data_IF_795352332471
#
_entry.id   IF_795352332471
#
_cell.length_a   1.000
_cell.length_b   1.000
_cell.length_c   1.000
_cell.angle_alpha   90.00
_cell.angle_beta   90.00
_cell.angle_gamma   90.00
#
_symmetry.space_group_name_H-M   'P 1'
#
loop_
_entity.id
_entity.type
_entity.pdbx_description
1 polymer ?
#
# COMPACT_ATOMS: atom_id res chain seq x y z
N UNK A 1 -14.57 2.85 57.54
CA UNK A 1 -14.31 3.76 56.91
C UNK A 1 -14.21 4.91 57.99
N UNK A 2 -12.76 5.62 58.96
CA UNK A 2 -12.48 5.84 60.15
C UNK A 2 -12.59 7.23 59.51
N UNK A 3 -13.73 7.65 60.29
CA UNK A 3 -13.75 9.47 59.97
C UNK A 3 -13.12 10.07 61.13
N UNK A 4 -11.89 10.90 60.57
CA UNK A 4 -10.76 11.33 61.40
C UNK A 4 -11.38 12.87 60.76
N UNK A 5 -11.60 13.67 61.93
CA UNK A 5 -11.39 14.96 61.11
C UNK A 5 -10.22 15.58 61.07
N UNK A 6 -9.64 15.84 60.01
CA UNK A 6 -8.38 15.73 59.23
C UNK A 6 -8.63 17.00 58.40
N UNK A 7 -7.19 17.41 57.74
CA UNK A 7 -7.12 18.83 56.63
C UNK A 7 -7.70 18.23 55.24
N UNK A 8 -8.50 18.54 54.48
CA UNK A 8 -8.84 18.51 53.00
C UNK A 8 -7.62 18.40 52.52
N UNK A 9 -7.13 17.45 51.59
CA UNK A 9 -5.84 17.48 49.94
C UNK A 9 -6.46 18.56 49.37
N UNK A 10 -7.22 18.62 49.05
CA UNK A 10 -7.70 20.00 47.97
C UNK A 10 -8.39 21.32 48.71
N UNK A 11 -9.56 21.20 49.61
CA UNK A 11 -10.05 22.48 49.74
C UNK A 11 -9.00 22.90 51.12
N UNK A 12 -8.03 22.47 51.61
CA UNK A 12 -7.12 22.79 52.64
C UNK A 12 -8.19 23.04 53.90
N UNK A 13 -9.38 23.02 54.03
CA UNK A 13 -10.08 22.97 55.63
C UNK A 13 -10.18 21.91 56.48
N UNK A 14 -10.32 21.98 57.62
CA UNK A 14 -10.27 20.93 58.49
C UNK A 14 -11.83 20.67 58.51
N UNK A 15 -12.01 19.43 58.12
CA UNK A 15 -13.41 18.65 58.28
C UNK A 15 -13.60 17.12 58.66
N UNK A 16 -14.53 17.07 58.08
CA UNK A 16 -14.61 15.06 57.99
C UNK A 16 -13.91 14.72 56.86
N UNK A 17 -13.00 14.10 57.03
CA UNK A 17 -12.23 13.18 55.79
C UNK A 17 -12.67 12.14 55.29
N UNK A 18 -12.31 11.75 54.05
CA UNK A 18 -12.29 10.35 53.77
C UNK A 18 -10.85 9.69 53.34
N UNK A 19 -10.61 8.74 53.47
CA UNK A 19 -8.97 8.11 52.27
C UNK A 19 -9.67 7.84 51.06
N UNK A 20 -9.14 8.26 50.29
CA UNK A 20 -8.80 7.86 48.41
C UNK A 20 -7.54 6.63 48.88
N UNK A 21 -7.48 5.58 48.66
CA UNK A 21 -6.86 4.61 48.83
C UNK A 21 -5.58 4.64 47.86
N UNK A 22 -6.14 4.83 46.33
CA UNK A 22 -5.41 4.76 45.25
C UNK A 22 -4.62 6.02 45.07
N UNK A 23 -4.61 6.97 46.09
CA UNK A 23 -4.04 8.54 45.75
C UNK A 23 -3.48 9.21 47.17
N UNK A 24 -3.84 7.85 48.35
CA UNK A 24 -2.96 7.84 49.29
C UNK A 24 -3.70 9.42 50.01
N UNK A 25 -4.85 9.90 50.06
CA UNK A 25 -4.77 11.56 49.92
C UNK A 25 -6.61 11.13 50.95
N UNK A 26 -6.47 12.17 51.60
CA UNK A 26 -7.54 12.71 52.10
C UNK A 26 -8.69 13.31 52.07
N UNK A 27 -9.80 13.78 51.30
CA UNK A 27 -10.69 14.76 51.03
C UNK A 27 -11.90 15.01 51.71
N UNK A 28 -12.82 15.64 51.91
CA UNK A 28 -13.95 16.06 52.36
C UNK A 28 -14.81 15.61 51.30
N UNK A 29 -16.17 15.01 51.57
CA UNK A 29 -17.07 14.40 50.80
C UNK A 29 -17.25 14.90 49.35
N UNK A 30 -17.48 16.20 49.30
CA UNK A 30 -17.65 16.89 47.97
C UNK A 30 -16.26 16.85 47.41
N UNK A 31 -15.60 16.87 47.76
CA UNK A 31 -14.06 16.66 47.08
C UNK A 31 -13.63 15.75 46.53
N UNK A 32 -14.00 14.67 47.44
CA UNK A 32 -13.69 13.32 46.64
C UNK A 32 -14.68 12.80 45.89
N UNK A 33 -16.12 13.07 46.17
CA UNK A 33 -16.81 12.78 44.69
C UNK A 33 -16.23 13.50 43.57
N UNK A 34 -15.99 14.84 43.90
CA UNK A 34 -15.19 15.76 42.20
C UNK A 34 -14.14 14.51 41.70
N UNK A 35 -12.79 14.59 43.18
CA UNK A 35 -12.17 13.68 42.73
C UNK A 35 -12.22 12.07 41.68
N UNK A 36 -13.02 11.89 42.56
CA UNK A 36 -13.24 10.06 41.40
C UNK A 36 -14.19 11.20 40.43
N UNK A 37 -15.20 11.52 40.10
CA UNK A 37 -15.49 12.04 39.08
C UNK A 37 -14.38 12.54 37.79
N UNK A 38 -13.34 12.81 37.67
CA UNK A 38 -12.15 13.21 37.38
C UNK A 38 -11.39 12.08 36.77
N UNK A 39 -11.17 11.09 37.88
CA UNK A 39 -10.86 9.69 37.40
C UNK A 39 -11.45 8.96 36.41
N UNK A 40 -12.82 9.15 36.50
CA UNK A 40 -13.87 8.40 35.36
C UNK A 40 -13.42 9.08 34.30
N UNK A 41 -13.11 10.49 34.21
CA UNK A 41 -13.41 11.30 33.21
C UNK A 41 -12.19 10.99 32.38
N UNK A 42 -10.83 10.91 33.09
CA UNK A 42 -9.87 10.45 32.29
C UNK A 42 -9.63 8.79 32.07
N UNK A 43 -10.42 8.45 32.49
CA UNK A 43 -10.12 6.75 32.52
C UNK A 43 -10.98 6.65 30.91
N UNK A 44 -12.19 7.29 30.63
CA UNK A 44 -13.26 7.01 29.89
C UNK A 44 -12.29 7.41 28.51
N UNK A 45 -11.30 8.24 28.56
CA UNK A 45 -10.63 9.13 27.69
C UNK A 45 -9.90 8.09 27.12
N UNK A 46 -9.38 7.40 28.09
CA UNK A 46 -8.02 6.44 27.87
C UNK A 46 -9.26 5.53 27.01
N UNK A 47 -9.82 4.99 27.57
CA UNK A 47 -10.78 3.51 27.25
C UNK A 47 -11.11 4.29 25.51
N UNK A 48 -11.51 5.15 25.17
CA UNK A 48 -11.92 5.35 24.02
C UNK A 48 -10.50 5.75 23.22
N UNK A 49 -9.93 6.38 23.67
CA UNK A 49 -8.34 6.10 23.04
C UNK A 49 -8.18 4.96 22.31
N UNK A 50 -8.03 3.91 23.36
CA UNK A 50 -7.54 2.80 23.16
C UNK A 50 -8.82 1.75 22.11
N UNK A 51 -9.64 2.35 22.33
CA UNK A 51 -11.21 1.58 21.49
C UNK A 51 -10.35 2.27 19.62
N UNK A 52 -10.01 3.83 19.54
CA UNK A 52 -10.30 4.49 18.17
C UNK A 52 -8.86 3.47 17.70
N UNK A 53 -8.07 3.10 18.55
CA UNK A 53 -6.37 2.76 18.18
C UNK A 53 -6.97 1.30 17.70
N UNK A 54 -7.46 0.28 18.30
CA UNK A 54 -8.09 -0.57 17.89
C UNK A 54 -8.74 -0.49 16.84
N UNK A 55 -9.54 0.02 16.43
CA UNK A 55 -10.17 -0.02 15.11
C UNK A 55 -8.97 0.46 13.94
N UNK A 56 -8.76 1.54 14.42
CA UNK A 56 -7.64 1.94 12.75
C UNK A 56 -6.71 0.78 12.63
N UNK A 57 -6.30 -0.19 13.91
CA UNK A 57 -5.51 -0.94 13.69
C UNK A 57 -5.98 -2.35 12.32
N UNK A 58 -7.87 -2.48 13.00
CA UNK A 58 -8.13 -3.39 12.17
C UNK A 58 -9.08 -2.99 11.16
N UNK A 59 -9.45 -1.59 10.66
CA UNK A 59 -9.66 -0.95 9.38
C UNK A 59 -8.18 -1.50 8.34
N UNK A 60 -6.87 -1.20 8.87
CA UNK A 60 -5.66 -1.63 8.17
C UNK A 60 -5.19 -3.06 7.69
N UNK A 61 -5.92 -4.10 8.73
CA UNK A 61 -5.69 -5.43 8.34
C UNK A 61 -6.98 -5.89 7.58
N UNK A 62 -7.74 -5.01 7.45
CA UNK A 62 -9.35 -5.50 6.32
C UNK A 62 -8.59 -4.84 5.22
N UNK A 63 -7.92 -4.04 4.88
CA UNK A 63 -7.49 -3.51 3.67
C UNK A 63 -6.11 -3.58 3.35
N UNK A 64 -5.18 -4.56 3.61
CA UNK A 64 -3.79 -4.71 3.25
C UNK A 64 -3.09 -4.32 2.33
N UNK A 65 -4.06 -4.62 1.00
CA UNK A 65 -3.56 -3.57 -0.72
C UNK A 65 -3.92 -2.31 -0.23
N UNK A 66 -4.50 -1.51 0.96
CA UNK A 66 -4.29 -0.02 0.66
C UNK A 66 -3.19 0.42 1.34
N UNK A 67 -1.84 -0.22 1.63
CA UNK A 67 -0.71 -0.18 1.95
C UNK A 67 -0.23 0.95 0.84
N UNK A 68 0.38 2.07 1.70
CA UNK A 68 1.39 2.61 0.15
C UNK A 68 2.65 1.58 -0.39
N UNK A 69 3.19 0.78 0.77
CA UNK A 69 3.91 0.15 -0.46
C UNK A 69 3.51 -0.55 -1.13
N UNK A 70 2.46 -1.25 -0.65
CA UNK A 70 1.62 -2.64 -1.85
C UNK A 70 1.40 -1.96 -3.31
N UNK A 71 0.76 -0.24 -2.70
CA UNK A 71 0.43 0.17 -3.93
C UNK A 71 1.88 1.12 -4.53
N UNK A 72 2.85 1.19 -4.01
CA UNK A 72 4.22 0.96 -5.22
C UNK A 72 4.67 -0.07 -6.04
N UNK A 73 4.68 -1.02 -4.84
CA UNK A 73 5.05 -2.77 -5.73
C UNK A 73 4.22 -2.60 -7.14
N UNK A 74 2.91 -2.26 -7.19
CA UNK A 74 1.91 -2.46 -7.73
C UNK A 74 2.01 -1.93 -9.06
N UNK A 75 2.42 -0.41 -8.96
CA UNK A 75 2.77 0.51 -10.22
C UNK A 75 4.09 0.33 -10.79
N UNK A 76 5.33 -0.55 -9.80
CA UNK A 76 6.13 -0.94 -10.44
C UNK A 76 6.10 -2.39 -11.02
N UNK A 77 5.31 -3.41 -10.54
CA UNK A 77 5.23 -4.25 -11.42
C UNK A 77 4.35 -4.01 -13.03
N UNK A 78 3.15 -3.23 -13.28
CA UNK A 78 2.93 -2.90 -13.91
C UNK A 78 3.26 -1.98 -15.34
N UNK A 79 4.48 -1.03 -14.43
CA UNK A 79 5.56 -0.24 -15.48
C UNK A 79 6.44 -1.08 -15.99
N UNK A 80 6.90 -1.86 -14.93
CA UNK A 80 7.69 -3.37 -15.58
C UNK A 80 7.24 -3.88 -16.47
N UNK A 81 5.72 -3.95 -16.81
CA UNK A 81 5.36 -5.67 -17.80
C UNK A 81 5.27 -4.46 -18.86
N UNK A 82 4.66 -3.31 -18.87
CA UNK A 82 4.96 -2.71 -20.06
C UNK A 82 6.27 -2.12 -20.67
N UNK A 83 7.27 -1.93 -19.88
CA UNK A 83 8.37 -1.47 -20.67
C UNK A 83 8.66 -3.29 -21.43
N UNK A 84 8.71 -4.13 -20.81
CA UNK A 84 8.97 -5.38 -21.09
C UNK A 84 8.43 -5.78 -22.66
N UNK A 85 7.09 -5.42 -22.64
CA UNK A 85 5.69 -5.65 -23.88
C UNK A 85 6.14 -4.99 -24.91
N UNK A 86 6.50 -3.36 -24.56
CA UNK A 86 7.26 -2.60 -25.45
C UNK A 86 8.21 -3.30 -25.98
N UNK A 87 9.77 -3.60 -25.03
CA UNK A 87 10.48 -4.24 -26.16
C UNK A 87 10.32 -5.27 -26.80
N UNK A 88 9.63 -5.91 -26.28
CA UNK A 88 9.23 -7.46 -26.74
C UNK A 88 8.73 -6.98 -28.57
N UNK A 89 7.93 -6.28 -28.31
CA UNK A 89 6.99 -5.52 -30.01
C UNK A 89 7.97 -4.84 -30.63
N UNK A 90 8.86 -3.71 -30.20
CA UNK A 90 10.06 -3.44 -31.03
C UNK A 90 10.84 -4.84 -31.49
N UNK A 91 11.59 -5.89 -31.10
CA UNK A 91 12.50 -7.32 -31.34
C UNK A 91 11.25 -7.46 -32.66
N UNK A 92 9.96 -7.83 -32.24
CA UNK A 92 9.21 -8.36 -33.10
C UNK A 92 9.14 -7.34 -34.57
N UNK A 93 9.13 -6.67 -34.11
CA UNK A 93 9.08 -5.52 -35.41
C UNK A 93 10.32 -5.42 -36.01
N UNK A 94 11.39 -5.52 -35.58
CA UNK A 94 12.31 -5.77 -36.03
C UNK A 94 12.78 -7.37 -37.14
N UNK A 95 12.58 -8.50 -36.47
CA UNK A 95 12.21 -9.62 -37.21
C UNK A 95 11.45 -9.76 -37.91
N UNK A 96 10.70 -8.89 -37.87
CA UNK A 96 9.39 -9.03 -38.90
C UNK A 96 9.75 -8.09 -40.44
N UNK A 97 10.44 -7.05 -40.27
CA UNK A 97 11.26 -5.99 -41.43
C UNK A 97 12.00 -6.71 -42.29
N UNK A 98 13.04 -7.49 -41.34
CA UNK A 98 14.37 -8.50 -41.42
C UNK A 98 13.79 -9.32 -42.39
N UNK A 99 12.73 -10.28 -42.34
CA UNK A 99 12.24 -11.40 -42.62
C UNK A 99 11.61 -11.39 -43.95
N UNK A 100 11.21 -10.05 -43.81
CA UNK A 100 10.67 -9.69 -45.28
C UNK A 100 11.46 -9.08 -46.11
N UNK A 101 12.43 -8.60 -46.04
CA UNK A 101 14.01 -8.32 -46.90
C UNK A 101 14.74 -9.59 -46.76
N UNK A 102 14.64 -10.15 -46.42
CA UNK A 102 15.04 -11.30 -46.78
C UNK A 102 14.40 -12.55 -47.88
N UNK A 103 12.89 -12.31 -47.57
CA UNK A 103 11.69 -12.86 -48.64
C UNK A 103 11.90 -12.54 -50.14
N UNK A 104 11.98 -10.94 -50.50
CA UNK A 104 11.76 -10.15 -51.38
C UNK A 104 13.51 -10.59 -51.91
N UNK A 105 14.90 -10.38 -51.52
CA UNK A 105 15.77 -10.76 -52.11
C UNK A 105 15.64 -11.89 -52.64
N UNK A 106 15.40 -13.17 -51.70
CA UNK A 106 14.99 -14.54 -52.48
C UNK A 106 13.83 -14.65 -53.84
N UNK A 107 13.04 -13.80 -53.51
CA UNK A 107 12.18 -13.44 -54.53
C UNK A 107 12.86 -13.24 -55.94
N UNK A 108 13.72 -11.90 -55.44
CA UNK A 108 14.39 -11.21 -56.70
C UNK A 108 15.18 -12.29 -57.31
N UNK A 109 16.02 -13.07 -56.52
CA UNK A 109 17.32 -14.16 -57.17
C UNK A 109 16.29 -14.98 -57.80
N UNK A 110 15.23 -15.23 -57.43
CA UNK A 110 14.40 -16.50 -58.63
C UNK A 110 14.32 -15.72 -59.53
N UNK A 111 13.42 -14.59 -59.51
CA UNK A 111 12.41 -14.17 -60.82
C UNK A 111 13.71 -13.41 -61.79
N UNK A 112 15.13 -13.68 -61.32
CA UNK A 112 16.58 -13.27 -62.41
C UNK A 112 16.80 -14.91 -62.81
N UNK A 113 16.74 -16.05 -61.57
CA UNK A 113 16.97 -17.55 -62.26
C UNK A 113 15.91 -17.68 -63.57
N UNK A 114 14.96 -17.37 -63.32
CA UNK A 114 13.97 -17.38 -64.23
C UNK A 114 13.79 -17.33 -65.27
N UNK A 115 14.12 -15.88 -65.29
CA UNK A 115 14.62 -14.95 -66.56
C UNK A 115 15.71 -15.69 -67.85
N UNK A 116 16.91 -16.17 -66.89
CA UNK A 116 17.91 -17.15 -67.74
C UNK A 116 17.94 -18.26 -68.25
N UNK A 117 16.64 -18.63 -67.09
CA UNK A 117 16.42 -20.38 -67.93
C UNK A 117 15.73 -19.90 -69.44
N UNK A 118 14.47 -18.81 -68.98
CA UNK A 118 13.98 -18.51 -70.65
C UNK A 118 14.62 -18.34 -71.75
N UNK A 119 16.20 -17.46 -71.53
CA UNK A 119 16.81 -17.05 -72.36
C UNK A 119 17.76 -18.62 -72.99
N UNK A 120 18.27 -18.87 -72.07
CA UNK A 120 18.82 -20.23 -72.39
C UNK A 120 17.46 -21.56 -73.22
N UNK A 121 16.25 -21.27 -72.88
CA UNK A 121 15.24 -22.15 -73.74
C UNK A 121 15.46 -21.54 -74.95
N UNK A 122 15.15 -20.20 -74.78
CA UNK A 122 14.94 -19.45 -76.45
C UNK A 122 16.41 -19.59 -77.16
N UNK A 123 17.71 -19.55 -76.79
CA UNK A 123 18.88 -19.65 -77.57
C UNK A 123 18.82 -21.16 -77.94
N UNK A 124 18.39 -21.97 -77.57
CA UNK A 124 18.87 -23.50 -77.78
C UNK A 124 17.61 -23.84 -79.24
N UNK A 125 16.38 -23.11 -79.14
CA UNK A 125 15.37 -22.82 -80.34
C UNK A 125 15.92 -22.40 -81.52
N UNK A 126 17.04 -21.70 -81.38
CA UNK A 126 17.39 -20.70 -82.83
C UNK A 126 18.67 -21.45 -83.80
N UNK A 127 19.23 -22.51 -82.57
CA UNK A 127 20.66 -23.12 -83.21
C UNK A 127 19.52 -24.53 -83.73
#
# INVERSE_FOLDING_TARGET
MANKKTRCFKCNKNKITYSCEGCSKYFCLMDLTEHRQILNEELNYVINDYDQFKQRINERKQNPQDHSLIKQINLWEIKSIEKIQEKAQEYREMLMKSSQTCIDDIEMKLNDLHKKIKQFQNENEFN
#
